data_IF_762622780611
#
_entry.id   IF_762622780611
#
_cell.length_a   1.000
_cell.length_b   1.000
_cell.length_c   1.000
_cell.angle_alpha   90.00
_cell.angle_beta   90.00
_cell.angle_gamma   90.00
#
_symmetry.space_group_name_H-M   'P 1'
#
loop_
_entity.id
_entity.type
_entity.pdbx_description
1 polymer ?
#
# COMPACT_ATOMS: atom_id res chain seq x y z
N UNK A 1 8.74 -4.91 -4.99
CA UNK A 1 7.56 -5.00 -4.15
C UNK A 1 6.98 -3.65 -3.86
N UNK A 2 6.27 -3.38 -2.62
CA UNK A 2 5.78 -1.63 -2.24
C UNK A 2 5.95 -1.61 -0.82
N UNK A 3 6.68 -0.50 -0.38
CA UNK A 3 6.31 -0.19 1.15
C UNK A 3 5.37 1.39 1.08
N UNK A 4 4.64 1.13 1.68
CA UNK A 4 3.86 2.06 2.02
C UNK A 4 3.42 2.57 3.25
N UNK A 5 4.02 3.82 3.92
CA UNK A 5 4.16 4.04 5.40
C UNK A 5 3.09 5.35 5.55
N UNK A 6 2.46 4.95 6.61
CA UNK A 6 0.88 5.95 7.05
C UNK A 6 1.30 6.23 8.35
N UNK A 7 0.87 7.91 8.02
CA UNK A 7 1.55 8.41 9.35
C UNK A 7 0.55 8.87 10.16
N UNK A 8 -0.46 8.56 9.77
CA UNK A 8 -2.14 8.89 10.45
C UNK A 8 -2.72 7.47 10.42
N UNK A 9 -3.69 7.00 11.30
CA UNK A 9 -4.40 6.29 11.67
C UNK A 9 -5.55 6.00 11.22
N UNK A 10 -5.93 7.09 10.51
CA UNK A 10 -7.25 7.18 9.88
C UNK A 10 -7.73 6.25 9.47
N UNK A 11 -8.80 5.50 9.60
CA UNK A 11 -9.66 4.21 8.43
C UNK A 11 -9.86 4.36 7.40
N UNK A 12 -10.36 6.02 6.58
CA UNK A 12 -10.49 6.31 5.55
C UNK A 12 -8.88 5.83 4.43
N UNK A 13 -8.19 6.37 4.95
CA UNK A 13 -6.32 6.18 4.09
C UNK A 13 -6.76 4.60 3.97
N UNK A 14 -6.77 4.16 4.97
CA UNK A 14 -6.86 2.40 4.27
C UNK A 14 -7.61 2.15 3.89
N UNK A 15 -8.81 2.27 3.60
CA UNK A 15 -10.25 2.29 2.74
C UNK A 15 -9.42 2.90 1.09
N UNK A 16 -8.83 3.99 0.94
CA UNK A 16 -8.43 4.51 -0.18
C UNK A 16 -7.35 3.56 -0.88
N UNK A 17 -6.20 3.35 -0.05
CA UNK A 17 -4.95 2.32 -0.04
C UNK A 17 -5.66 1.17 -0.89
N UNK A 18 -6.58 0.38 -0.31
CA UNK A 18 -7.22 -0.78 -0.56
C UNK A 18 -7.83 -0.83 -1.92
N UNK A 19 -8.73 0.30 -2.34
CA UNK A 19 -9.39 0.27 -3.46
C UNK A 19 -8.09 1.33 -4.69
N UNK A 20 -7.02 1.54 -4.48
CA UNK A 20 -6.16 1.40 -5.34
C UNK A 20 -5.33 0.23 -5.91
N UNK A 21 -5.22 -0.55 -4.62
CA UNK A 21 -4.03 -1.72 -4.76
C UNK A 21 -5.82 -2.31 -5.57
N UNK A 22 -6.72 -2.42 -5.04
CA UNK A 22 -7.70 -3.47 -5.76
C UNK A 22 -8.13 -3.19 -7.50
N UNK A 23 -7.99 -1.89 -7.77
CA UNK A 23 -7.76 -1.81 -9.08
C UNK A 23 -6.72 -2.22 -9.87
N UNK A 24 -5.82 -2.39 -9.21
CA UNK A 24 -4.26 -3.24 -9.86
C UNK A 24 -4.73 -4.75 -9.14
N UNK A 25 -5.34 -5.09 -8.87
CA UNK A 25 -5.23 -6.48 -8.33
C UNK A 25 -5.07 -7.78 -9.54
N UNK A 26 -3.79 -8.54 -9.23
CA UNK A 26 -3.84 -9.41 -10.49
C UNK A 26 -4.23 -10.48 -9.61
N UNK A 27 -5.57 -10.97 -10.14
CA UNK A 27 -6.49 -12.28 -10.15
C UNK A 27 -6.02 -13.53 -11.31
N UNK A 28 -5.07 -12.66 -12.02
CA UNK A 28 -4.76 -14.07 -12.96
C UNK A 28 -3.28 -14.51 -12.76
N UNK A 29 -2.70 -15.71 -12.33
CA UNK A 29 -1.63 -16.47 -11.19
C UNK A 29 -0.69 -16.14 -12.14
N UNK A 30 -0.41 -16.20 -13.36
CA UNK A 30 0.40 -16.32 -14.37
C UNK A 30 0.63 -14.47 -14.52
N UNK A 31 0.32 -13.61 -13.77
CA UNK A 31 1.14 -12.07 -13.81
C UNK A 31 1.73 -12.26 -12.79
N UNK A 32 3.34 -12.20 -13.08
CA UNK A 32 3.71 -11.44 -11.84
C UNK A 32 3.94 -9.88 -11.23
N UNK A 33 2.69 -10.30 -9.82
CA UNK A 33 3.00 -8.61 -9.09
C UNK A 33 3.54 -8.79 -8.14
N UNK A 34 3.66 -7.86 -7.32
CA UNK A 34 4.71 -7.54 -6.17
C UNK A 34 3.85 -7.61 -4.86
N UNK A 35 4.66 -7.59 -3.69
CA UNK A 35 4.40 -8.00 -2.23
C UNK A 35 3.83 -6.37 -1.85
N UNK A 36 2.94 -5.76 -0.93
CA UNK A 36 2.93 -5.04 -0.63
C UNK A 36 2.88 -5.29 1.08
N UNK A 37 3.81 -4.44 1.71
CA UNK A 37 3.69 -3.86 3.06
C UNK A 37 2.84 -2.58 3.37
N UNK A 38 2.32 -2.28 4.32
CA UNK A 38 2.08 -1.24 5.04
C UNK A 38 2.57 -0.78 6.44
N UNK A 39 3.30 0.07 6.56
CA UNK A 39 3.76 0.29 7.71
C UNK A 39 2.85 1.47 8.49
N UNK A 40 1.96 1.30 9.52
CA UNK A 40 1.51 2.35 10.29
C UNK A 40 2.56 2.91 11.40
N UNK A 41 2.77 4.32 11.17
CA UNK A 41 3.76 4.89 12.23
C UNK A 41 2.79 5.09 13.42
N UNK A 42 3.00 5.02 14.24
CA UNK A 42 2.72 5.41 15.71
C UNK A 42 3.34 6.11 16.61
N UNK A 43 2.92 7.59 16.90
CA UNK A 43 3.22 8.34 17.49
C UNK A 43 3.62 7.77 19.05
N UNK A 44 3.36 6.73 19.72
CA UNK A 44 3.33 6.69 21.20
C UNK A 44 3.70 4.96 21.19
N UNK A 45 3.61 4.29 20.03
CA UNK A 45 3.42 2.87 20.20
C UNK A 45 4.41 2.26 19.35
N UNK A 46 5.03 2.33 18.98
CA UNK A 46 5.37 2.01 17.58
C UNK A 46 5.01 1.74 16.43
N UNK A 47 5.77 1.12 15.36
CA UNK A 47 5.15 1.58 14.24
C UNK A 47 4.69 -0.29 14.04
N UNK A 48 3.62 -0.62 13.09
CA UNK A 48 3.09 -1.77 12.43
C UNK A 48 3.20 -2.00 11.76
N UNK A 49 3.72 -2.91 11.06
CA UNK A 49 4.36 -3.39 9.68
C UNK A 49 2.87 -4.63 9.38
N UNK A 50 2.49 -4.64 8.37
CA UNK A 50 1.57 -5.31 7.69
C UNK A 50 1.65 -5.62 6.53
N UNK A 51 2.26 -6.68 6.24
CA UNK A 51 1.95 -7.61 4.42
C UNK A 51 0.86 -7.95 4.41
N UNK A 52 0.58 -7.51 3.11
CA UNK A 52 -0.73 -7.58 2.38
C UNK A 52 -0.85 -9.07 1.71
N UNK A 53 -1.83 -9.88 1.91
CA UNK A 53 -1.95 -11.62 1.24
C UNK A 53 -1.96 -11.59 -0.14
N UNK A 54 -2.13 -10.66 -0.80
CA UNK A 54 -2.35 -10.92 -2.46
C UNK A 54 -0.72 -10.20 -2.98
N UNK A 55 -0.63 -10.64 -4.48
CA UNK A 55 0.34 -9.49 -4.73
C UNK A 55 -0.88 -8.87 -6.06
N UNK A 56 -0.16 -7.51 -5.89
CA UNK A 56 -0.67 -6.50 -6.62
C UNK A 56 0.47 -5.92 -8.00
N UNK A 57 -0.38 -5.61 -8.81
CA UNK A 57 -0.50 -4.86 -10.03
C UNK A 57 0.83 -3.61 -9.52
N UNK A 58 2.00 -3.33 -9.10
CA UNK A 58 2.59 -2.51 -8.98
C UNK A 58 3.39 -1.77 -10.14
N UNK A 59 2.44 -0.65 -10.76
CA UNK A 59 2.69 0.16 -11.77
C UNK A 59 3.11 1.53 -11.53
N UNK A 60 3.46 2.39 -12.23
CA UNK A 60 3.63 3.95 -12.05
C UNK A 60 2.47 4.93 -11.85
N UNK A 61 1.16 3.88 -12.48
CA UNK A 61 0.00 4.88 -12.21
C UNK A 61 -0.64 4.20 -10.49
N UNK A 62 -0.53 3.10 -10.05
CA UNK A 62 -0.67 2.45 -8.99
C UNK A 62 0.15 3.70 -7.97
N UNK A 63 1.23 3.50 -7.90
CA UNK A 63 2.29 4.01 -7.43
C UNK A 63 2.08 5.68 -6.90
N UNK A 64 1.26 6.50 -8.29
CA UNK A 64 1.42 7.54 -8.08
C UNK A 64 0.31 8.17 -7.66
N UNK A 65 -0.98 7.37 -7.92
CA UNK A 65 -1.82 7.72 -6.80
C UNK A 65 -2.03 7.08 -5.75
N UNK A 66 -0.69 6.27 -4.97
CA UNK A 66 -1.00 5.92 -3.58
C UNK A 66 0.13 7.06 -3.04
N UNK A 67 0.62 7.48 -3.87
CA UNK A 67 1.74 8.82 -3.18
C UNK A 67 1.08 10.28 -3.28
N UNK A 68 -0.51 10.51 -3.77
CA UNK A 68 -0.99 11.61 -3.58
C UNK A 68 -2.15 11.97 -2.56
N UNK A 69 -2.28 10.69 -1.85
CA UNK A 69 -3.10 10.45 -0.50
C UNK A 69 -1.79 11.18 0.47
N UNK A 70 -2.61 12.20 1.00
CA UNK A 70 -1.99 13.01 2.10
C UNK A 70 -1.65 11.89 3.53
N UNK A 71 -0.68 12.15 3.95
CA UNK A 71 -0.16 11.35 5.44
C UNK A 71 0.30 9.86 4.38
N UNK A 72 0.52 9.62 3.15
CA UNK A 72 1.01 8.67 2.99
C UNK A 72 2.48 8.66 2.43
N UNK A 73 3.43 7.98 2.48
CA UNK A 73 4.98 7.70 1.60
C UNK A 73 5.16 5.98 1.27
N UNK A 74 6.01 6.25 -0.06
CA UNK A 74 5.58 5.14 -0.58
C UNK A 74 7.06 4.97 -1.18
N UNK A 75 7.57 3.86 -1.09
CA UNK A 75 9.05 2.84 -1.37
C UNK A 75 8.73 2.06 -1.94
N UNK A 76 9.81 2.33 -3.09
CA UNK A 76 9.94 0.97 -4.34
C UNK A 76 10.96 -0.12 -3.91
N UNK A 77 10.74 -1.19 -3.47
CA UNK A 77 11.87 -2.44 -2.89
C UNK A 77 11.89 -3.14 -3.92
#
# INVERSE_FOLDING_TARGET
GLRIFVSNRDTQIYKTIKSQLDEGRITDSKKKGGMVHITIQGNVAGDVELELPDRYNINPRITGALKSIPGIHVETV
#
